data_IF_476583901544
#
_entry.id   IF_476583901544
#
_cell.length_a   1.000
_cell.length_b   1.000
_cell.length_c   1.000
_cell.angle_alpha   90.00
_cell.angle_beta   90.00
_cell.angle_gamma   90.00
#
_symmetry.space_group_name_H-M   'P 1'
#
loop_
_entity.id
_entity.type
_entity.pdbx_description
1 polymer ?
#
# COMPACT_ATOMS: atom_id res chain seq x y z
N UNK A 1 21.69 -9.33 4.66
CA UNK A 1 22.18 -8.28 4.57
C UNK A 1 20.41 -7.52 4.59
N UNK A 2 20.52 -6.46 5.11
CA UNK A 2 18.69 -6.20 4.91
C UNK A 2 19.19 -4.65 4.09
N UNK A 3 17.88 -5.30 2.83
CA UNK A 3 17.93 -3.83 1.91
C UNK A 3 17.27 -2.93 2.34
N UNK A 4 17.77 -1.53 2.21
CA UNK A 4 16.75 -0.27 3.04
C UNK A 4 15.99 -0.08 1.48
N UNK A 5 14.84 0.11 2.48
CA UNK A 5 13.57 0.97 1.28
C UNK A 5 14.06 1.81 0.23
N UNK A 6 14.73 1.68 -0.74
CA UNK A 6 15.19 2.67 -1.37
C UNK A 6 13.65 2.92 -2.91
N UNK A 7 14.20 4.23 -3.45
CA UNK A 7 12.94 4.61 -4.22
C UNK A 7 12.44 3.42 -5.80
N UNK A 8 13.71 2.52 -5.58
CA UNK A 8 13.87 1.51 -6.50
C UNK A 8 12.96 -0.03 -6.09
N UNK A 9 13.70 -0.25 -4.65
CA UNK A 9 12.78 -0.98 -4.14
C UNK A 9 11.45 -1.03 -3.84
N UNK A 10 11.23 0.48 -3.84
CA UNK A 10 9.83 0.69 -3.45
C UNK A 10 9.14 1.20 -4.79
N UNK A 11 9.22 1.25 -6.02
CA UNK A 11 8.59 0.88 -7.23
C UNK A 11 8.33 -0.38 -7.55
N UNK A 12 9.59 -1.55 -7.35
CA UNK A 12 8.92 -2.93 -7.10
C UNK A 12 8.31 -3.74 -6.72
N UNK A 13 8.09 -2.73 -5.89
CA UNK A 13 7.32 -3.59 -4.50
C UNK A 13 5.64 -3.09 -4.78
N UNK A 14 5.48 -1.51 -5.20
CA UNK A 14 4.74 -0.82 -5.67
C UNK A 14 3.76 -1.89 -7.30
N UNK A 15 4.56 -2.21 -8.09
CA UNK A 15 4.54 -2.74 -9.04
C UNK A 15 4.21 -4.03 -8.99
N UNK A 16 4.40 -4.33 -7.73
CA UNK A 16 3.94 -5.78 -7.68
C UNK A 16 2.60 -6.13 -6.55
N UNK A 17 2.87 -5.09 -6.41
CA UNK A 17 1.20 -4.85 -5.63
C UNK A 17 -0.32 -4.27 -6.07
N UNK A 18 0.20 -3.73 -6.99
CA UNK A 18 -0.62 -3.46 -8.11
C UNK A 18 -0.94 -4.11 -9.32
N UNK A 19 -0.21 -5.51 -9.92
CA UNK A 19 -0.32 -6.52 -10.69
C UNK A 19 -1.03 -7.28 -10.08
N UNK A 20 -0.69 -8.06 -9.01
CA UNK A 20 -1.33 -9.18 -7.78
C UNK A 20 -2.07 -8.61 -7.03
N UNK A 21 -2.18 -7.88 -6.27
CA UNK A 21 -3.03 -7.15 -5.21
C UNK A 21 -4.00 -5.80 -5.49
N UNK A 22 -4.01 -5.57 -6.88
CA UNK A 22 -4.59 -3.89 -6.86
C UNK A 22 -6.01 -4.01 -6.31
N UNK A 23 -6.76 -4.69 -6.05
CA UNK A 23 -8.17 -4.92 -5.06
C UNK A 23 -7.74 -4.72 -3.58
N UNK A 24 -6.69 -5.48 -2.86
CA UNK A 24 -6.12 -5.09 -1.80
C UNK A 24 -6.12 -3.76 -2.06
N UNK A 25 -4.70 -2.92 -2.49
CA UNK A 25 -4.67 -1.93 -3.11
C UNK A 25 -5.93 -0.88 -2.95
N UNK A 26 -6.99 -1.03 -3.57
CA UNK A 26 -7.93 -0.46 -3.10
C UNK A 26 -8.21 -0.66 -1.90
N UNK A 27 -9.04 -1.82 -1.47
CA UNK A 27 -8.94 -2.29 -0.03
C UNK A 27 -8.28 -1.21 0.55
N UNK A 28 -7.58 -1.26 0.62
CA UNK A 28 -6.06 -0.08 1.98
C UNK A 28 -6.94 1.44 1.51
N UNK A 29 -6.75 1.84 0.21
CA UNK A 29 -7.24 3.16 -0.08
C UNK A 29 -9.02 3.03 1.10
N UNK A 30 -9.76 2.13 0.81
CA UNK A 30 -11.28 2.28 1.80
C UNK A 30 -10.42 2.45 2.95
N UNK A 31 -10.65 1.79 3.48
CA UNK A 31 -10.68 0.91 4.75
C UNK A 31 -9.80 2.10 5.51
N UNK A 32 -8.56 2.22 5.28
CA UNK A 32 -7.11 3.11 6.12
C UNK A 32 -7.04 4.13 5.47
N UNK A 33 -7.67 5.05 4.19
CA UNK A 33 -7.81 6.24 3.71
C UNK A 33 -9.09 7.01 4.16
N UNK A 34 -9.04 7.92 3.66
CA UNK A 34 -10.29 8.97 4.14
C UNK A 34 -11.58 8.98 3.06
N UNK A 35 -11.68 7.73 2.16
CA UNK A 35 -12.01 8.40 0.94
C UNK A 35 -12.79 6.42 0.69
N UNK A 36 -13.77 6.09 1.20
CA UNK A 36 -14.36 4.62 1.08
C UNK A 36 -15.27 4.32 0.44
N UNK A 37 -15.49 5.46 -0.54
CA UNK A 37 -16.13 5.63 -1.79
C UNK A 37 -15.09 5.59 -2.84
N UNK A 38 -13.99 5.03 -3.23
CA UNK A 38 -12.95 5.02 -4.04
C UNK A 38 -13.26 3.58 -5.04
N UNK A 39 -12.62 3.85 -6.07
CA UNK A 39 -13.20 2.83 -7.03
C UNK A 39 -12.35 2.13 -7.53
N UNK A 40 -11.19 2.94 -7.71
CA UNK A 40 -9.82 2.16 -8.12
C UNK A 40 -8.84 2.66 -7.20
N UNK A 41 -7.04 1.81 -7.05
CA UNK A 41 -6.60 2.54 -6.22
C UNK A 41 -4.97 1.90 -6.75
N UNK A 42 -3.70 2.55 -6.33
CA UNK A 42 -2.95 2.82 -7.34
C UNK A 42 -1.86 2.92 -6.23
N UNK A 43 -1.07 1.91 -5.66
CA UNK A 43 0.46 2.31 -4.84
C UNK A 43 1.14 2.95 -5.50
N UNK A 44 1.88 4.53 -5.08
CA UNK A 44 2.79 4.94 -6.05
C UNK A 44 4.13 5.37 -5.37
N UNK A 45 4.30 4.88 -4.16
CA UNK A 45 5.24 5.01 -3.17
C UNK A 45 5.39 4.15 -1.70
N UNK A 46 6.25 3.64 -1.09
CA UNK A 46 6.45 3.27 0.17
C UNK A 46 7.38 3.62 1.06
N UNK A 47 7.59 4.04 2.39
CA UNK A 47 8.30 4.41 2.94
C UNK A 47 8.23 3.52 4.26
N UNK A 48 9.22 3.82 4.95
CA UNK A 48 9.27 2.87 6.69
C UNK A 48 8.46 3.29 7.20
N UNK A 49 7.57 4.64 7.64
CA UNK A 49 6.63 5.57 8.09
C UNK A 49 5.48 5.00 7.15
N UNK A 50 5.19 4.68 6.14
CA UNK A 50 3.52 4.70 5.61
C UNK A 50 4.10 4.15 4.21
N UNK A 51 2.73 3.84 3.39
CA UNK A 51 2.96 3.92 2.10
C UNK A 51 1.52 5.07 1.37
N UNK A 52 2.42 5.81 0.16
CA UNK A 52 1.83 6.63 -0.52
C UNK A 52 0.92 5.58 -1.70
N UNK A 53 -0.65 6.18 -1.81
CA UNK A 53 -1.26 5.88 -3.02
C UNK A 53 -2.23 6.59 -3.36
N UNK A 54 -2.94 6.04 -4.55
CA UNK A 54 -3.68 7.12 -5.60
C UNK A 54 -5.13 6.49 -5.75
N UNK A 55 -6.11 7.18 -5.09
CA UNK A 55 -7.56 6.36 -5.16
C UNK A 55 -8.38 6.79 -5.97
N UNK A 56 -8.91 6.47 -6.78
CA UNK A 56 -9.86 7.11 -7.88
C UNK A 56 -11.31 7.31 -7.42
N UNK A 57 -11.60 8.02 -7.08
CA UNK A 57 -12.96 8.63 -6.53
C UNK A 57 -14.14 9.38 -7.21
N UNK A 58 -14.86 8.95 -7.72
CA UNK A 58 -15.75 9.75 -8.63
C UNK A 58 -15.34 9.91 -9.92
N UNK A 59 -14.23 9.31 -10.43
CA UNK A 59 -13.55 9.74 -11.62
C UNK A 59 -12.24 10.99 -11.61
N UNK A 60 -11.81 10.91 -10.10
CA UNK A 60 -11.12 11.95 -10.01
C UNK A 60 -9.86 11.36 -9.09
N UNK A 61 -8.49 11.63 -8.96
CA UNK A 61 -7.44 10.90 -8.53
C UNK A 61 -7.05 11.67 -7.41
N UNK A 62 -7.43 11.04 -6.46
CA UNK A 62 -6.86 11.67 -5.05
C UNK A 62 -5.61 10.92 -4.03
N UNK A 63 -4.61 11.49 -4.05
CA UNK A 63 -3.21 10.98 -3.09
C UNK A 63 -4.20 10.83 -1.81
N UNK A 64 -3.88 9.67 -1.28
CA UNK A 64 -4.06 9.07 0.02
C UNK A 64 -2.49 8.56 0.54
N UNK A 65 -2.55 8.59 2.14
CA UNK A 65 -1.23 8.49 2.62
C UNK A 65 -1.83 7.44 3.72
N UNK A 66 -1.10 5.93 3.87
CA UNK A 66 -1.70 5.01 5.08
C UNK A 66 -0.47 5.25 5.77
N UNK A 67 -0.15 5.58 7.02
CA UNK A 67 0.87 5.37 7.80
C UNK A 67 0.80 3.80 8.76
N UNK A 68 1.89 3.34 9.03
CA UNK A 68 2.34 2.09 9.36
C UNK A 68 2.28 1.99 10.61
N UNK A 69 1.63 1.16 10.99
CA UNK A 69 1.58 0.89 12.99
C UNK A 69 3.27 1.01 13.49
N UNK A 70 4.29 0.65 12.95
CA UNK A 70 5.49 -0.13 12.86
C UNK A 70 6.34 0.81 11.98
N UNK A 71 7.54 1.19 12.21
CA UNK A 71 8.63 1.81 11.09
C UNK A 71 9.16 0.58 10.74
N UNK A 72 8.81 0.10 9.44
CA UNK A 72 9.63 -0.89 8.60
C UNK A 72 11.14 -0.95 8.41
N UNK A 73 11.46 -2.20 8.64
CA UNK A 73 13.37 -2.30 8.44
C UNK A 73 13.85 -1.98 7.56
N UNK A 74 13.14 -3.06 6.50
CA UNK A 74 13.33 -3.18 5.43
C UNK A 74 12.24 -3.89 4.18
N UNK A 75 13.23 -4.00 2.69
CA UNK A 75 12.14 -4.21 1.86
C UNK A 75 11.20 -5.50 2.05
N UNK A 76 12.12 -6.51 2.75
CA UNK A 76 11.15 -8.10 2.51
C UNK A 76 10.63 -7.63 4.19
N UNK A 77 10.76 -6.67 5.29
CA UNK A 77 9.49 -6.44 6.34
C UNK A 77 8.21 -5.36 5.90
N UNK A 78 8.92 -4.84 4.93
CA UNK A 78 7.61 -4.14 3.82
C UNK A 78 6.81 -5.05 3.55
N UNK A 79 7.20 -5.72 2.47
CA UNK A 79 6.38 -6.42 1.74
C UNK A 79 5.61 -7.59 2.85
N UNK A 80 6.22 -8.20 3.80
CA UNK A 80 5.58 -8.81 4.90
C UNK A 80 4.63 -8.30 5.71
N UNK A 81 4.73 -6.94 5.91
CA UNK A 81 3.80 -6.35 6.48
C UNK A 81 2.76 -5.97 5.53
N UNK A 82 3.22 -5.93 4.33
CA UNK A 82 1.55 -5.46 3.55
C UNK A 82 0.97 -7.13 3.11
N UNK A 83 1.63 -7.77 3.28
CA UNK A 83 0.92 -9.47 3.15
C UNK A 83 0.11 -9.69 4.32
N UNK A 84 0.46 -9.19 5.28
CA UNK A 84 0.12 -9.62 6.59
C UNK A 84 -1.18 -8.82 7.15
N UNK A 85 -0.97 -7.40 6.56
CA UNK A 85 -2.49 -6.39 6.78
C UNK A 85 -3.29 -7.13 5.92
N UNK A 86 -3.08 -7.34 4.70
CA UNK A 86 -3.83 -8.76 3.68
C UNK A 86 -4.63 -9.65 4.38
N UNK A 87 -3.91 -10.34 4.94
CA UNK A 87 -4.35 -11.60 5.59
C UNK A 87 -4.97 -11.48 6.91
N UNK A 88 -4.70 -10.41 7.72
CA UNK A 88 -5.64 -9.92 8.99
C UNK A 88 -6.76 -9.26 8.22
N UNK A 89 -7.52 -8.84 6.79
CA UNK A 89 -8.49 -8.52 6.22
C UNK A 89 -9.39 -9.70 5.63
N UNK A 90 -9.07 -10.87 5.99
CA UNK A 90 -9.81 -11.60 5.34
C UNK A 90 -10.91 -12.15 6.60
N UNK A 91 -12.36 -11.91 6.21
CA UNK A 91 -13.20 -12.41 7.21
C UNK A 91 -13.04 -13.86 7.36
N UNK A 92 -12.67 -14.63 8.09
CA UNK A 92 -13.12 -16.04 8.41
C UNK A 92 -14.96 -16.72 7.74
#
# INVERSE_FOLDING_TARGET
MSEPITPAISDRICKHMNKDHASAVLLYAQRYGPHQSATAATMTAIDPQGMDLTAQVAGETVPVRVEFDHTLKDAADAHHTLVEMLKTDRPQ
#
